data_IF_694442402111
#
_entry.id   IF_694442402111
#
_cell.length_a   1.000
_cell.length_b   1.000
_cell.length_c   1.000
_cell.angle_alpha   90.00
_cell.angle_beta   90.00
_cell.angle_gamma   90.00
#
_symmetry.space_group_name_H-M   'P 1'
#
loop_
_entity.id
_entity.type
_entity.pdbx_description
1 polymer ?
#
# COMPACT_ATOMS: atom_id res chain seq x y z
N UNK A 1 1.03 40.53 18.30
CA UNK A 1 0.21 39.29 18.65
C UNK A 1 0.82 38.74 17.43
N UNK A 2 1.51 37.07 17.77
CA UNK A 2 1.66 36.44 16.76
C UNK A 2 0.42 35.58 16.41
N UNK A 3 -0.03 35.36 15.57
CA UNK A 3 -1.10 33.84 14.83
C UNK A 3 -0.24 33.04 14.84
N UNK A 4 0.08 31.90 15.12
CA UNK A 4 -0.12 30.52 15.13
C UNK A 4 -0.87 29.88 14.18
N UNK A 5 -0.78 29.90 12.94
CA UNK A 5 -2.04 28.76 12.12
C UNK A 5 -1.53 27.90 12.32
N UNK A 6 -2.13 26.96 12.82
CA UNK A 6 -1.65 25.20 13.36
C UNK A 6 -2.17 24.64 11.91
N UNK A 7 -1.25 24.64 10.83
CA UNK A 7 -1.99 24.03 9.16
C UNK A 7 -1.68 22.45 9.90
N UNK A 8 -3.09 22.17 10.00
CA UNK A 8 -3.79 20.51 10.18
C UNK A 8 -3.32 20.05 8.71
N UNK A 9 -2.08 19.30 8.88
CA UNK A 9 -1.96 18.58 7.63
C UNK A 9 -2.69 17.02 7.75
N UNK A 10 -3.43 16.68 6.50
CA UNK A 10 -4.36 15.40 7.04
C UNK A 10 -2.94 15.29 6.42
N UNK A 11 -2.59 13.70 7.19
CA UNK A 11 -1.99 12.92 6.77
C UNK A 11 -1.91 11.50 6.62
N UNK A 12 -2.35 10.59 5.67
CA UNK A 12 -2.54 9.36 5.02
C UNK A 12 -1.57 8.48 5.99
N UNK A 13 -1.83 7.63 6.03
CA UNK A 13 -0.68 6.16 6.50
C UNK A 13 -1.90 5.11 5.78
N UNK A 14 -0.73 4.41 4.67
CA UNK A 14 -1.17 3.22 4.08
C UNK A 14 -0.60 2.29 4.41
N UNK A 15 -0.89 1.05 5.47
CA UNK A 15 -0.01 0.12 6.20
C UNK A 15 -0.08 -1.10 5.25
N UNK A 16 0.79 -1.72 5.19
CA UNK A 16 1.18 -3.36 4.77
C UNK A 16 2.05 -4.07 6.01
N UNK A 17 1.17 -4.13 6.48
CA UNK A 17 1.79 -4.98 7.93
C UNK A 17 2.05 -6.21 7.86
N UNK A 18 3.45 -6.38 7.36
CA UNK A 18 3.90 -7.85 6.97
C UNK A 18 4.26 -8.68 7.85
N UNK A 19 4.50 -10.07 7.66
CA UNK A 19 4.53 -10.98 8.49
C UNK A 19 5.04 -10.54 9.95
N UNK A 20 4.86 -11.80 11.09
CA UNK A 20 6.09 -12.08 12.17
C UNK A 20 6.88 -13.40 11.14
N UNK A 21 8.04 -12.89 10.50
CA UNK A 21 9.14 -14.06 10.14
C UNK A 21 9.57 -14.32 11.59
N UNK A 22 10.06 -15.13 11.68
CA UNK A 22 10.53 -15.34 13.16
C UNK A 22 12.25 -14.65 13.58
N UNK A 23 12.47 -14.20 11.76
CA UNK A 23 13.46 -12.84 11.70
C UNK A 23 13.59 -11.88 12.91
N UNK A 24 12.29 -11.31 13.27
CA UNK A 24 12.41 -10.40 14.35
C UNK A 24 12.96 -10.96 15.95
N UNK A 25 13.52 -11.53 15.85
CA UNK A 25 14.40 -11.77 17.09
C UNK A 25 15.52 -11.53 16.62
N UNK A 26 16.71 -11.08 15.70
CA UNK A 26 17.52 -10.69 15.56
C UNK A 26 18.02 -9.28 15.50
N UNK A 27 17.29 -8.18 15.57
CA UNK A 27 17.63 -6.97 15.37
C UNK A 27 17.06 -6.48 17.45
N UNK A 28 17.98 -6.75 17.85
CA UNK A 28 18.01 -5.84 19.46
C UNK A 28 17.38 -4.65 19.59
N UNK A 29 16.73 -3.74 18.63
CA UNK A 29 16.17 -2.62 18.93
C UNK A 29 14.27 -3.25 19.11
N UNK A 30 13.91 -3.00 19.94
CA UNK A 30 12.17 -3.34 20.22
C UNK A 30 12.14 -1.02 19.43
N UNK A 31 12.06 -1.42 18.58
CA UNK A 31 11.39 -0.17 17.93
C UNK A 31 10.01 0.07 18.72
N UNK A 32 10.06 1.11 19.42
CA UNK A 32 9.16 1.46 20.39
C UNK A 32 7.81 2.09 19.32
N UNK A 33 7.02 1.28 18.94
CA UNK A 33 5.93 1.77 17.81
C UNK A 33 5.14 3.13 18.33
N UNK A 34 5.52 3.54 19.55
CA UNK A 34 5.34 4.83 20.12
C UNK A 34 5.19 5.53 19.71
N UNK A 35 6.69 5.63 19.72
CA UNK A 35 7.19 6.82 18.82
C UNK A 35 6.94 7.69 17.56
N UNK A 36 6.73 6.25 16.77
CA UNK A 36 6.65 6.47 15.19
C UNK A 36 4.79 7.24 15.17
N UNK A 37 4.12 6.47 16.11
CA UNK A 37 2.70 7.52 15.67
C UNK A 37 2.44 8.49 16.62
N UNK A 38 3.82 8.78 17.84
CA UNK A 38 3.43 10.22 17.85
C UNK A 38 3.34 11.84 17.18
N UNK A 39 4.05 11.42 16.02
CA UNK A 39 4.44 12.64 14.93
C UNK A 39 2.84 12.68 14.06
N UNK A 40 1.75 11.70 14.26
CA UNK A 40 0.64 11.73 13.72
C UNK A 40 -0.19 12.59 13.73
N UNK A 41 -1.99 12.94 13.76
CA UNK A 41 -2.51 13.33 14.06
C UNK A 41 -3.69 12.98 14.97
N UNK A 42 -4.35 12.82 15.32
CA UNK A 42 -5.59 11.63 16.03
C UNK A 42 -6.50 11.36 14.86
N UNK A 43 -6.68 12.78 14.00
CA UNK A 43 -7.15 12.97 13.36
C UNK A 43 -6.82 12.56 11.41
N UNK A 44 -5.93 11.87 11.71
CA UNK A 44 -4.96 11.34 10.31
C UNK A 44 -5.80 10.04 9.79
N UNK A 45 -6.25 10.37 9.03
CA UNK A 45 -7.40 8.74 7.89
C UNK A 45 -5.95 7.81 7.36
N UNK A 46 -6.58 6.25 7.90
CA UNK A 46 -5.68 5.62 7.79
C UNK A 46 -6.38 4.23 6.70
N UNK A 47 -6.15 4.22 5.95
CA UNK A 47 -6.59 2.87 5.22
C UNK A 47 -6.02 2.18 5.03
N UNK A 48 -6.78 1.01 5.10
CA UNK A 48 -6.21 -0.46 5.56
C UNK A 48 -6.90 -1.60 4.80
N UNK A 49 -6.53 -3.08 4.93
CA UNK A 49 -7.10 -4.20 4.27
C UNK A 49 -8.16 -4.58 4.93
N UNK A 50 -9.55 -5.48 4.30
CA UNK A 50 -10.55 -5.97 5.26
C UNK A 50 -9.85 -6.85 6.24
N UNK A 51 -10.91 -6.59 7.67
CA UNK A 51 -10.40 -7.45 8.60
C UNK A 51 -8.94 -7.33 9.10
N UNK A 52 -8.49 -6.15 9.07
CA UNK A 52 -6.89 -5.50 9.45
C UNK A 52 -7.26 -3.99 10.58
N UNK A 53 -8.18 -3.57 11.01
CA UNK A 53 -9.06 -2.76 11.37
C UNK A 53 -8.63 -2.79 12.88
N UNK A 54 -9.10 -3.81 13.43
CA UNK A 54 -8.87 -4.30 14.78
C UNK A 54 -7.26 -3.93 15.39
N UNK A 55 -5.73 -4.96 14.15
CA UNK A 55 -4.81 -4.18 14.76
C UNK A 55 -4.05 -2.93 15.19
N UNK A 56 -5.08 -1.81 14.63
CA UNK A 56 -5.02 -0.12 14.63
C UNK A 56 -5.88 -0.01 16.15
N UNK A 57 -6.81 -0.82 16.71
CA UNK A 57 -7.29 -0.65 18.31
C UNK A 57 -6.66 -0.20 19.22
N UNK A 58 -5.65 -0.42 19.42
CA UNK A 58 -4.34 -0.29 20.12
C UNK A 58 -3.76 1.08 20.00
N UNK A 59 -3.90 1.90 19.02
CA UNK A 59 -3.16 2.88 18.34
C UNK A 59 -3.86 4.21 18.82
N UNK A 60 -3.63 6.08 18.05
CA UNK A 60 -4.37 6.94 18.61
C UNK A 60 -5.50 7.01 17.18
N UNK A 61 -5.25 6.46 15.85
CA UNK A 61 -5.96 6.82 14.97
C UNK A 61 -7.57 6.52 15.36
N UNK A 62 -8.26 7.04 14.78
CA UNK A 62 -9.97 6.29 14.87
C UNK A 62 -10.48 6.87 13.92
N UNK A 63 -10.40 7.40 12.70
CA UNK A 63 -10.21 7.03 11.45
C UNK A 63 -9.98 6.18 10.52
N UNK A 64 -10.68 4.82 10.91
CA UNK A 64 -9.51 3.38 9.67
C UNK A 64 -10.76 3.67 8.88
N UNK A 65 -10.35 3.51 7.53
CA UNK A 65 -10.99 2.69 6.52
C UNK A 65 -10.99 1.15 5.74
N UNK A 66 -11.48 0.62 6.02
CA UNK A 66 -10.95 -1.08 4.97
C UNK A 66 -11.72 -0.70 4.24
N UNK A 67 -10.23 -1.20 3.07
CA UNK A 67 -11.36 -0.93 2.19
C UNK A 67 -11.05 -2.81 1.04
N UNK A 68 -11.78 -3.28 0.30
CA UNK A 68 -12.05 -4.52 -0.15
C UNK A 68 -11.35 -4.26 -1.93
N UNK A 69 -11.10 -5.33 -2.30
CA UNK A 69 -10.43 -5.42 -4.08
C UNK A 69 -11.88 -4.73 -4.25
N UNK A 70 -11.14 -3.76 -5.36
CA UNK A 70 -12.18 -2.77 -6.27
C UNK A 70 -13.01 -1.49 -5.82
N UNK A 71 -12.81 -1.77 -4.19
CA UNK A 71 -13.40 -0.64 -3.53
C UNK A 71 -12.49 0.40 -3.65
N UNK A 72 -13.01 2.25 -3.87
CA UNK A 72 -12.45 3.28 -3.35
C UNK A 72 -12.43 3.91 -2.61
N UNK A 73 -11.37 4.85 -2.14
CA UNK A 73 -11.85 5.96 -1.36
C UNK A 73 -10.94 7.35 -1.79
N UNK A 74 -12.41 8.35 -1.71
CA UNK A 74 -11.25 9.58 -1.48
C UNK A 74 -11.19 10.23 -0.49
N UNK A 75 -9.60 10.66 -0.01
CA UNK A 75 -9.47 11.51 0.55
C UNK A 75 -9.31 13.20 0.80
N UNK A 76 -9.98 14.15 1.18
CA UNK A 76 -9.75 15.71 0.90
C UNK A 76 -8.27 15.57 1.95
N UNK A 77 -7.30 16.59 1.50
CA UNK A 77 -6.31 16.52 1.98
C UNK A 77 -6.08 18.45 1.87
N UNK A 78 -5.07 19.04 2.67
CA UNK A 78 -4.67 20.47 2.69
C UNK A 78 -4.43 20.81 1.53
N UNK A 79 -3.96 20.07 0.51
CA UNK A 79 -3.34 19.85 -0.69
C UNK A 79 -4.02 19.84 -1.85
N UNK A 80 -5.12 19.28 -1.75
CA UNK A 80 -6.10 18.73 -2.52
C UNK A 80 -6.77 17.13 -2.29
N UNK A 81 -7.58 16.70 -2.61
CA UNK A 81 -8.09 15.70 -3.02
C UNK A 81 -7.17 14.37 -3.48
N UNK A 82 -7.28 13.11 -2.68
CA UNK A 82 -6.08 11.79 -3.66
C UNK A 82 -7.51 10.81 -3.49
N UNK A 83 -7.36 10.18 -4.72
CA UNK A 83 -8.47 8.87 -4.80
C UNK A 83 -7.28 7.50 -4.56
N UNK A 84 -7.72 6.80 -3.36
CA UNK A 84 -7.26 5.72 -3.05
C UNK A 84 -8.38 4.36 -3.64
N UNK A 85 -7.71 3.70 -4.79
CA UNK A 85 -7.89 2.24 -4.78
C UNK A 85 -7.73 1.02 -4.02
N UNK A 86 -8.11 -0.37 -3.78
CA UNK A 86 -7.76 -1.37 -3.54
C UNK A 86 -7.77 -1.83 -4.65
N UNK A 87 -6.83 -2.83 -4.47
CA UNK A 87 -6.86 -3.95 -5.82
C UNK A 87 -6.18 -5.06 -5.32
N UNK A 88 -6.68 -6.11 -6.24
CA UNK A 88 -5.79 -7.67 -6.02
C UNK A 88 -4.11 -7.58 -6.06
N UNK A 89 -3.71 -8.32 -4.88
CA UNK A 89 -2.59 -8.84 -5.17
C UNK A 89 -2.37 -10.17 -5.01
N UNK A 90 -1.30 -10.60 -4.84
CA UNK A 90 -1.33 -12.31 -4.77
C UNK A 90 -0.22 -12.69 -3.77
N UNK A 91 -0.53 -12.78 -2.41
CA UNK A 91 -0.06 -12.79 -1.27
C UNK A 91 -1.41 -13.46 0.02
N UNK A 92 -0.77 -13.73 1.21
CA UNK A 92 -1.85 -13.81 2.35
C UNK A 92 -1.95 -12.80 3.75
N UNK A 93 -2.84 -13.12 4.13
CA UNK A 93 -3.64 -12.23 4.98
C UNK A 93 -2.86 -12.76 6.27
N UNK A 94 -2.09 -13.83 6.94
CA UNK A 94 -1.78 -14.16 8.08
C UNK A 94 -0.82 -12.57 9.02
N UNK A 95 -1.06 -12.96 10.36
CA UNK A 95 -0.65 -11.21 11.70
C UNK A 95 -0.50 -12.11 12.62
N UNK A 96 -0.93 -13.48 12.51
CA UNK A 96 -0.62 -13.92 13.50
C UNK A 96 -0.26 -15.33 13.52
N UNK A 97 0.04 -16.53 14.35
CA UNK A 97 0.19 -18.02 13.87
C UNK A 97 -1.34 -18.81 13.34
N UNK A 98 -2.60 -17.79 13.80
CA UNK A 98 -3.61 -18.90 13.21
C UNK A 98 -5.00 -17.70 13.28
N UNK A 99 -4.42 -17.04 11.86
CA UNK A 99 -5.24 -15.74 11.47
C UNK A 99 -5.24 -15.80 9.91
N UNK A 100 -5.62 -17.14 9.12
CA UNK A 100 -5.60 -16.92 7.72
C UNK A 100 -6.93 -16.36 7.29
N UNK A 101 -7.85 -15.39 7.56
CA UNK A 101 -8.80 -14.89 7.85
C UNK A 101 -8.64 -12.58 7.50
N UNK A 102 -7.23 -12.51 7.57
CA UNK A 102 -7.41 -10.78 7.31
C UNK A 102 -7.09 -10.85 6.04
N UNK A 103 -7.28 -9.66 5.74
CA UNK A 103 -7.53 -9.30 4.23
C UNK A 103 -5.65 -8.53 3.54
N UNK A 104 -5.52 -8.61 2.45
CA UNK A 104 -4.18 -7.83 2.16
C UNK A 104 -4.63 -7.05 0.64
N UNK A 105 -4.16 -6.10 0.38
CA UNK A 105 -4.45 -4.93 -0.81
C UNK A 105 -2.84 -4.98 -1.52
N UNK A 106 -2.59 -4.38 -2.99
CA UNK A 106 -1.80 -3.64 -3.28
C UNK A 106 -2.79 -2.37 -3.47
N UNK A 107 -2.67 -1.01 -3.15
CA UNK A 107 -3.21 0.28 -3.59
C UNK A 107 -2.45 1.13 -4.66
N UNK A 108 -3.91 1.48 -5.95
CA UNK A 108 -3.14 2.82 -6.79
C UNK A 108 -3.64 4.42 -5.88
N UNK A 109 -2.54 5.05 -6.49
CA UNK A 109 -3.06 6.16 -5.74
C UNK A 109 -2.92 7.33 -6.54
N UNK A 110 -4.03 8.30 -6.67
CA UNK A 110 -4.48 8.95 -7.90
C UNK A 110 -4.72 10.12 -7.77
N UNK A 111 -3.81 11.45 -7.99
CA UNK A 111 -4.17 12.85 -7.89
C UNK A 111 -3.13 14.02 -8.66
N UNK A 112 -4.48 14.63 -8.96
CA UNK A 112 -4.40 15.64 -9.80
C UNK A 112 -3.42 15.39 -11.62
N UNK A 113 -3.92 14.24 -11.80
CA UNK A 113 -3.86 13.40 -12.98
C UNK A 113 -2.37 12.49 -12.90
N UNK A 114 -1.71 12.41 -11.45
CA UNK A 114 -0.35 11.64 -11.37
C UNK A 114 -1.18 10.26 -10.44
N UNK A 115 -0.43 9.21 -10.92
CA UNK A 115 -0.80 7.74 -10.33
C UNK A 115 0.70 7.14 -9.96
N UNK A 116 0.49 6.11 -8.49
CA UNK A 116 1.53 5.96 -8.25
C UNK A 116 0.91 4.37 -7.32
N UNK A 117 1.26 3.66 -7.67
CA UNK A 117 1.14 1.79 -7.13
C UNK A 117 1.86 1.18 -5.90
N UNK A 118 1.50 1.08 -5.20
CA UNK A 118 2.07 0.60 -3.78
C UNK A 118 1.33 -1.23 -4.14
N UNK A 119 2.25 -2.01 -4.84
CA UNK A 119 2.03 -3.31 -4.77
C UNK A 119 2.29 -4.11 -3.74
N UNK A 120 2.86 -3.33 -2.09
CA UNK A 120 2.93 -4.43 -1.22
C UNK A 120 3.72 -5.66 -1.61
N UNK A 121 3.29 -6.68 -0.72
CA UNK A 121 4.04 -7.78 -1.17
C UNK A 121 3.05 -8.65 -1.61
N UNK A 122 3.68 -9.17 -2.82
CA UNK A 122 2.55 -10.20 -3.71
C UNK A 122 3.70 -10.94 -5.03
N UNK A 123 3.10 -12.01 -5.19
CA UNK A 123 3.46 -12.79 -6.51
C UNK A 123 3.48 -12.56 -7.74
N UNK A 124 4.00 -12.95 -8.69
CA UNK A 124 3.42 -12.41 -10.37
C UNK A 124 2.00 -12.99 -10.27
N UNK A 125 1.24 -12.16 -11.10
CA UNK A 125 -0.35 -11.82 -11.06
C UNK A 125 -0.70 -10.78 -12.28
N UNK A 126 -1.12 -11.53 -12.60
CA UNK A 126 -1.70 -10.72 -13.87
C UNK A 126 -2.72 -9.55 -13.87
N UNK A 127 -3.46 -9.29 -12.58
CA UNK A 127 -4.10 -8.18 -12.11
C UNK A 127 -3.40 -6.93 -12.12
N UNK A 128 -1.88 -6.45 -12.39
CA UNK A 128 -1.70 -5.15 -12.73
C UNK A 128 -1.98 -5.09 -14.21
N UNK A 129 -2.04 -5.89 -14.63
CA UNK A 129 -2.80 -5.25 -16.46
C UNK A 129 -3.66 -4.27 -16.15
N UNK A 130 -4.87 -4.51 -15.33
CA UNK A 130 -5.61 -3.47 -15.33
C UNK A 130 -5.46 -1.89 -15.32
N UNK A 131 -4.50 -1.63 -14.98
CA UNK A 131 -3.79 -0.23 -14.84
C UNK A 131 -3.27 0.24 -16.19
N UNK A 132 -2.84 -1.07 -17.24
CA UNK A 132 -2.27 -0.10 -18.42
C UNK A 132 -3.16 0.03 -19.50
N UNK A 133 -4.16 1.32 -19.10
CA UNK A 133 -5.11 1.45 -19.95
C UNK A 133 -4.25 2.30 -21.22
N UNK A 134 -4.22 1.85 -22.24
CA UNK A 134 -3.46 1.94 -23.25
C UNK A 134 -4.63 3.35 -23.85
N UNK A 135 -4.07 4.19 -23.62
CA UNK A 135 -4.92 5.78 -24.50
C UNK A 135 -5.88 5.89 -24.75
N UNK A 136 -7.31 4.85 -24.37
CA UNK A 136 -8.69 5.54 -24.27
C UNK A 136 -9.41 6.36 -23.32
N UNK A 137 -9.80 7.22 -23.08
CA UNK A 137 -10.37 7.97 -22.20
C UNK A 137 -11.60 7.03 -21.74
N UNK A 138 -11.92 6.23 -20.61
CA UNK A 138 -12.50 5.76 -20.12
C UNK A 138 -13.23 6.85 -19.21
N UNK A 139 -14.81 6.47 -18.84
CA UNK A 139 -15.34 7.65 -18.21
C UNK A 139 -15.43 7.54 -16.90
N UNK A 140 -15.35 6.52 -16.07
CA UNK A 140 -14.45 5.80 -15.19
C UNK A 140 -13.52 4.86 -15.53
N UNK A 141 -12.35 4.69 -14.56
CA UNK A 141 -11.34 3.64 -14.93
C UNK A 141 -12.23 2.06 -14.17
N UNK A 142 -11.90 0.95 -14.74
CA UNK A 142 -12.42 -0.39 -13.89
C UNK A 142 -12.78 -0.08 -12.41
N UNK A 143 -12.36 0.78 -11.67
CA UNK A 143 -12.18 0.50 -10.62
C UNK A 143 -13.28 2.11 -9.69
N UNK A 144 -13.85 2.50 -10.86
CA UNK A 144 -14.68 3.43 -10.14
C UNK A 144 -14.21 4.81 -9.98
N UNK A 145 -13.25 5.19 -10.02
CA UNK A 145 -12.33 6.35 -9.80
C UNK A 145 -12.26 7.11 -11.05
N UNK A 146 -12.17 8.39 -11.07
CA UNK A 146 -11.79 9.79 -12.50
C UNK A 146 -10.69 9.07 -13.10
N UNK A 147 -11.16 9.09 -14.45
CA UNK A 147 -9.69 9.04 -15.42
C UNK A 147 -8.61 10.12 -15.05
N UNK A 148 -7.63 9.50 -15.05
CA UNK A 148 -6.35 10.34 -14.36
C UNK A 148 -5.43 9.89 -15.76
N UNK A 149 -4.75 11.27 -16.20
CA UNK A 149 -3.93 11.29 -16.97
C UNK A 149 -3.21 9.68 -17.10
N UNK A 150 -2.91 9.24 -18.57
CA UNK A 150 -2.79 7.94 -19.48
C UNK A 150 -1.47 6.93 -18.87
N UNK A 151 -1.00 7.16 -17.58
CA UNK A 151 0.19 6.39 -17.65
C UNK A 151 0.06 5.92 -15.88
N UNK A 152 0.62 5.05 -15.46
CA UNK A 152 1.24 4.54 -14.28
C UNK A 152 2.84 5.57 -13.77
N UNK A 153 2.91 6.49 -13.32
CA UNK A 153 4.04 7.05 -12.74
C UNK A 153 5.18 6.61 -11.90
N UNK A 154 4.54 5.80 -11.31
CA UNK A 154 5.64 5.05 -10.25
C UNK A 154 4.95 3.92 -10.07
N UNK A 155 5.63 2.40 -9.86
CA UNK A 155 4.90 1.48 -9.39
C UNK A 155 6.44 1.10 -8.40
N UNK A 156 5.79 1.16 -7.05
CA UNK A 156 6.75 0.74 -5.73
C UNK A 156 6.34 -0.74 -5.56
N UNK A 157 7.24 -1.90 -6.09
CA UNK A 157 7.12 -3.43 -6.17
C UNK A 157 8.45 -4.20 -4.99
N UNK A 158 7.70 -5.09 -4.19
CA UNK A 158 8.66 -5.97 -3.44
C UNK A 158 9.48 -6.44 -4.43
N UNK A 159 10.71 -6.86 -4.05
CA UNK A 159 11.79 -7.82 -4.77
C UNK A 159 12.57 -8.63 -3.92
N UNK A 160 12.38 -8.74 -2.68
CA UNK A 160 12.88 -9.54 -1.97
C UNK A 160 11.70 -10.63 -1.58
N UNK A 161 12.26 -11.61 -0.46
CA UNK A 161 11.56 -12.42 0.58
C UNK A 161 11.03 -13.39 -0.86
N UNK A 162 11.60 -14.04 -1.92
CA UNK A 162 10.47 -15.14 -3.05
C UNK A 162 11.44 -16.20 -2.71
N UNK A 163 12.22 -16.51 -2.30
CA UNK A 163 13.20 -17.83 -2.00
C UNK A 163 13.14 -18.74 -0.52
N UNK A 164 11.74 -19.43 0.27
CA UNK A 164 11.14 -19.88 -1.19
C UNK A 164 9.94 -19.94 -1.44
N UNK A 165 9.42 -18.57 -1.28
CA UNK A 165 8.03 -18.17 -0.88
C UNK A 165 7.71 -17.55 -2.40
N UNK A 166 7.76 -17.89 -3.59
CA UNK A 166 8.01 -17.53 -4.64
C UNK A 166 6.53 -17.28 -5.20
N UNK A 167 5.82 -18.49 -4.30
CA UNK A 167 4.17 -18.36 -4.29
C UNK A 167 3.78 -16.98 -4.03
N UNK A 168 4.09 -16.11 -3.42
CA UNK A 168 3.59 -14.79 -2.07
C UNK A 168 4.77 -13.47 -2.41
N UNK A 169 5.63 -14.14 -2.81
CA UNK A 169 6.48 -13.13 -2.98
C UNK A 169 7.07 -12.96 -4.59
N UNK A 170 7.01 -11.87 -5.29
CA UNK A 170 8.15 -11.69 -6.70
C UNK A 170 9.41 -11.80 -6.50
N UNK A 171 10.21 -12.26 -7.27
CA UNK A 171 11.74 -12.31 -7.84
C UNK A 171 11.82 -10.60 -8.02
N UNK A 172 12.90 -9.88 -8.50
CA UNK A 172 13.19 -8.89 -9.40
C UNK A 172 12.59 -8.66 -10.80
N UNK A 173 12.46 -9.85 -11.58
CA UNK A 173 12.60 -10.13 -12.69
C UNK A 173 10.68 -9.53 -12.69
N UNK A 174 9.93 -10.61 -11.75
CA UNK A 174 8.61 -10.51 -12.08
C UNK A 174 8.37 -9.08 -11.66
N UNK A 175 8.73 -8.65 -10.87
CA UNK A 175 8.47 -6.86 -9.91
C UNK A 175 8.91 -5.91 -11.07
N UNK A 176 9.57 -6.23 -12.31
CA UNK A 176 10.06 -5.15 -13.31
C UNK A 176 8.84 -5.91 -14.14
N UNK A 177 8.34 -6.91 -14.66
CA UNK A 177 7.21 -7.36 -15.55
C UNK A 177 5.95 -7.01 -14.77
N UNK A 178 5.76 -7.18 -14.08
CA UNK A 178 4.42 -6.46 -13.06
C UNK A 178 4.30 -5.04 -13.32
N UNK A 179 5.33 -4.15 -13.27
CA UNK A 179 5.48 -2.34 -13.03
C UNK A 179 5.23 -1.98 -14.67
N UNK A 180 6.15 -2.97 -15.69
CA UNK A 180 5.54 -2.91 -16.90
C UNK A 180 4.13 -3.28 -16.90
N UNK A 181 3.93 -4.31 -16.47
CA UNK A 181 2.26 -4.67 -16.90
C UNK A 181 1.49 -3.87 -16.48
N UNK A 182 1.77 -2.91 -15.59
CA UNK A 182 0.80 -1.99 -14.97
C UNK A 182 1.08 -0.83 -15.90
N UNK A 183 1.82 -0.39 -16.81
CA UNK A 183 1.82 0.95 -17.65
C UNK A 183 2.76 1.80 -16.71
N UNK A 184 3.94 1.19 -15.75
CA UNK A 184 4.57 2.45 -14.96
C UNK A 184 6.17 2.69 -15.62
N UNK A 185 5.70 4.07 -15.41
CA UNK A 185 6.77 4.71 -16.30
C UNK A 185 8.14 4.26 -15.23
N UNK A 186 8.21 4.38 -14.45
CA UNK A 186 9.76 4.09 -13.07
C UNK A 186 8.85 3.20 -11.99
N UNK A 187 10.20 1.98 -11.95
CA UNK A 187 9.96 0.85 -10.26
C UNK A 187 10.71 1.82 -9.45
N UNK A 188 10.50 1.37 -8.01
CA UNK A 188 11.00 1.66 -6.87
C UNK A 188 11.27 0.31 -5.88
N UNK A 189 12.09 -0.38 -6.23
CA UNK A 189 12.15 -1.71 -5.78
C UNK A 189 12.14 -1.21 -3.72
N UNK A 190 11.35 -2.47 -3.25
CA UNK A 190 11.35 -2.51 -1.94
C UNK A 190 11.70 -3.18 -0.95
N UNK A 191 11.35 -3.73 -0.16
CA UNK A 191 11.06 -5.20 0.66
C UNK A 191 12.80 -6.03 0.34
N UNK A 192 13.55 -5.54 0.28
CA UNK A 192 15.26 -5.72 0.03
C UNK A 192 15.99 -5.38 1.16
N UNK A 193 17.06 -5.76 1.63
CA UNK A 193 18.09 -5.11 2.73
C UNK A 193 17.70 -4.69 3.98
N UNK A 194 16.69 -5.06 4.03
CA UNK A 194 16.31 -4.55 5.59
C UNK A 194 16.34 -5.41 6.65
N UNK A 195 15.92 -6.62 6.20
CA UNK A 195 15.57 -8.14 6.59
C UNK A 195 15.84 -9.40 6.14
N UNK A 196 16.55 -10.49 6.78
CA UNK A 196 17.16 -11.45 5.72
C UNK A 196 15.76 -11.88 6.49
N UNK A 197 14.79 -12.20 4.73
CA UNK A 197 13.39 -13.19 5.12
C UNK A 197 13.49 -13.98 4.04
N UNK A 198 14.66 -14.34 3.32
CA UNK A 198 15.21 -15.75 2.42
C UNK A 198 16.56 -15.63 1.97
N UNK A 199 16.45 -16.67 1.99
CA UNK A 199 17.91 -17.26 1.35
C UNK A 199 18.32 -16.55 -0.10
#
# INVERSE_FOLDING_TARGET
>A
MRSTSSFCRTRISITSICERSTACRAVGRRGDLRRTWADFADSTSVITAPRTGDLLRWTKFRNVTELRWGECKSVETSVGKIDIIAFRVKHWGARLQRDDHRGYNGYLLARNGRRIIFGGDTAMTEDFQQFRSYGSPQPVDATGCPPGTKWVDLAIMSIGCYNPWIRTHCNPEQAVQMANDAGAQFIMPVHHQTLRLSF
#
